data_IF_431936667569
#
_entry.id   IF_431936667569
#
_cell.length_a   1.000
_cell.length_b   1.000
_cell.length_c   1.000
_cell.angle_alpha   90.00
_cell.angle_beta   90.00
_cell.angle_gamma   90.00
#
_symmetry.space_group_name_H-M   'P 1'
#
loop_
_entity.id
_entity.type
_entity.pdbx_description
1 polymer ?
#
# COMPACT_ATOMS: atom_id res chain seq x y z
N UNK A 1 -6.13 41.24 -11.17
CA UNK A 1 -4.49 40.28 -11.23
C UNK A 1 -3.74 40.30 -10.53
N UNK A 2 -3.67 38.67 -9.80
CA UNK A 2 -2.37 38.72 -9.56
C UNK A 2 -2.52 36.77 -9.53
N UNK A 3 -2.47 35.86 -10.44
CA UNK A 3 -2.40 34.80 -10.21
C UNK A 3 -0.91 34.17 -9.50
N UNK A 4 -0.17 33.74 -9.04
CA UNK A 4 1.05 33.03 -8.14
C UNK A 4 0.35 31.66 -8.04
N UNK A 5 -0.03 31.06 -8.73
CA UNK A 5 0.23 29.14 -8.62
C UNK A 5 2.04 29.23 -8.69
N UNK A 6 2.17 29.11 -7.50
CA UNK A 6 3.60 28.27 -6.98
C UNK A 6 3.25 26.46 -7.35
N UNK A 7 3.61 26.32 -8.34
CA UNK A 7 3.70 25.09 -8.73
C UNK A 7 5.20 24.30 -7.75
N UNK A 8 4.85 23.99 -7.08
CA UNK A 8 5.86 23.37 -6.17
C UNK A 8 7.00 22.37 -7.18
N UNK A 9 8.02 22.42 -7.31
CA UNK A 9 8.76 21.67 -8.23
C UNK A 9 8.48 20.25 -7.59
N UNK A 10 8.27 19.63 -8.93
CA UNK A 10 8.04 17.77 -8.54
C UNK A 10 9.69 17.32 -8.05
N UNK A 11 9.60 16.85 -6.84
CA UNK A 11 11.03 16.48 -6.48
C UNK A 11 10.84 15.20 -6.80
N UNK A 12 11.96 14.49 -7.09
CA UNK A 12 12.60 12.88 -7.33
C UNK A 12 13.15 12.00 -6.46
N UNK A 13 13.27 13.13 -5.36
CA UNK A 13 14.98 12.64 -4.37
C UNK A 13 14.32 12.47 -2.76
N UNK A 14 14.28 11.39 -2.42
CA UNK A 14 14.36 11.57 -1.08
C UNK A 14 15.24 12.58 0.04
N UNK A 15 14.33 13.35 1.07
CA UNK A 15 15.17 14.35 1.77
C UNK A 15 16.04 13.51 3.32
N UNK A 16 16.74 13.56 3.51
CA UNK A 16 17.24 12.74 5.11
C UNK A 16 16.32 12.72 6.00
N UNK A 17 15.60 14.32 6.03
CA UNK A 17 15.09 14.24 7.21
C UNK A 17 13.53 12.93 7.18
N UNK A 18 13.20 12.49 5.76
CA UNK A 18 12.17 12.01 5.91
C UNK A 18 12.23 10.20 6.20
N UNK A 19 13.62 10.05 5.52
CA UNK A 19 14.45 8.82 6.58
C UNK A 19 14.83 8.28 7.69
N UNK A 20 14.77 9.52 8.67
CA UNK A 20 15.26 10.06 9.70
C UNK A 20 13.68 10.07 10.53
N UNK A 21 12.46 10.90 10.21
CA UNK A 21 11.41 10.44 10.41
C UNK A 21 10.82 9.07 10.29
N UNK A 22 10.92 8.38 9.01
CA UNK A 22 10.46 7.59 9.07
C UNK A 22 10.92 5.63 10.14
N UNK A 23 12.50 6.54 10.36
CA UNK A 23 12.82 5.50 11.05
C UNK A 23 12.87 5.66 12.65
N UNK A 24 12.92 6.68 12.78
CA UNK A 24 12.36 7.44 14.46
C UNK A 24 10.91 7.05 14.72
N UNK A 25 9.71 7.04 13.83
CA UNK A 25 8.34 6.60 14.08
C UNK A 25 8.63 5.00 14.16
N UNK A 26 8.88 4.32 13.30
CA UNK A 26 8.92 3.08 13.37
C UNK A 26 9.72 2.44 14.21
N UNK A 27 11.30 3.01 14.85
CA UNK A 27 11.56 2.42 16.38
C UNK A 27 11.37 2.82 17.45
N UNK A 28 10.21 3.61 16.94
CA UNK A 28 9.59 3.98 18.84
C UNK A 28 7.76 3.27 18.98
N UNK A 29 7.42 2.41 17.75
CA UNK A 29 6.50 1.67 18.14
C UNK A 29 6.43 0.44 18.85
N UNK A 30 5.16 0.31 19.66
CA UNK A 30 5.06 -0.16 21.00
C UNK A 30 5.28 -1.99 20.62
N UNK A 31 4.71 -2.09 19.17
CA UNK A 31 4.79 -3.31 18.43
C UNK A 31 5.88 -3.28 17.95
N UNK A 32 6.59 -4.66 18.03
CA UNK A 32 8.13 -5.18 17.22
C UNK A 32 7.69 -6.01 15.93
N UNK A 33 6.53 -6.13 15.81
CA UNK A 33 6.14 -6.70 14.23
C UNK A 33 6.68 -6.07 13.16
N UNK A 34 7.15 -5.01 13.06
CA UNK A 34 7.63 -4.01 11.80
C UNK A 34 9.41 -3.51 11.96
N UNK A 35 9.90 -4.47 12.83
CA UNK A 35 11.65 -4.81 12.66
C UNK A 35 11.66 -4.88 11.20
N UNK A 36 11.55 -5.87 9.92
CA UNK A 36 11.06 -5.53 8.66
C UNK A 36 11.22 -4.32 7.46
N UNK A 37 10.09 -3.57 8.32
CA UNK A 37 10.22 -2.20 8.08
C UNK A 37 11.16 -1.24 8.48
N UNK A 38 11.69 -1.51 9.31
CA UNK A 38 12.81 -0.34 9.63
C UNK A 38 14.52 -1.24 9.17
N UNK A 39 14.48 -2.38 8.97
CA UNK A 39 15.32 -3.15 8.13
C UNK A 39 15.86 -2.95 6.24
N UNK A 40 14.64 -2.24 5.88
CA UNK A 40 14.07 -2.18 4.37
C UNK A 40 14.44 -0.66 4.30
N UNK A 41 14.50 -0.17 5.63
CA UNK A 41 14.90 1.18 5.09
C UNK A 41 16.52 1.74 5.71
N UNK A 42 16.52 1.11 6.54
CA UNK A 42 18.05 1.21 6.59
C UNK A 42 18.78 0.61 6.37
N UNK A 43 18.59 -0.51 5.11
CA UNK A 43 19.45 -1.20 4.16
C UNK A 43 18.84 -0.10 2.45
N UNK A 44 18.57 0.74 2.65
CA UNK A 44 18.40 1.51 1.30
C UNK A 44 17.58 1.15 -0.03
N UNK A 45 16.43 0.51 0.70
CA UNK A 45 15.17 -0.18 -0.13
C UNK A 45 14.52 0.75 -0.79
N UNK A 46 14.55 2.38 -0.46
CA UNK A 46 13.86 3.04 -1.60
C UNK A 46 14.77 3.74 -2.21
N UNK A 47 14.58 4.63 -3.24
CA UNK A 47 15.46 5.13 -4.81
C UNK A 47 14.68 6.63 -5.03
N UNK A 48 13.99 6.56 -4.47
CA UNK A 48 12.96 7.73 -4.79
C UNK A 48 11.88 7.86 -4.43
N UNK A 49 11.29 9.53 -5.21
CA UNK A 49 9.38 10.09 -4.81
C UNK A 49 8.96 8.66 -6.38
N UNK A 50 7.79 8.08 -5.90
CA UNK A 50 6.89 8.28 -7.25
C UNK A 50 5.75 9.30 -7.70
N UNK A 51 6.12 9.94 -8.94
CA UNK A 51 5.80 10.97 -9.12
C UNK A 51 4.14 10.43 -10.09
N UNK A 52 3.55 9.37 -10.50
CA UNK A 52 3.01 8.96 -11.09
C UNK A 52 1.41 8.65 -10.45
N UNK A 53 1.53 8.88 -9.41
CA UNK A 53 0.01 8.73 -8.57
C UNK A 53 0.09 10.40 -7.84
N UNK A 54 -0.60 11.35 -8.60
CA UNK A 54 -0.80 12.63 -8.48
C UNK A 54 -0.97 12.79 -6.76
N UNK A 55 -0.66 12.79 -5.92
CA UNK A 55 -0.99 12.58 -4.69
C UNK A 55 -1.39 13.92 -3.98
N UNK A 56 -2.68 13.61 -3.23
CA UNK A 56 -3.22 14.95 -2.22
C UNK A 56 -1.71 15.67 -1.68
N UNK A 57 -2.06 17.12 -1.48
CA UNK A 57 -1.22 17.78 -0.93
C UNK A 57 -0.44 17.00 0.39
N UNK A 58 0.74 16.78 0.63
CA UNK A 58 0.91 15.81 2.01
C UNK A 58 1.31 14.56 1.99
N UNK A 59 0.82 14.11 0.79
CA UNK A 59 1.48 12.98 0.74
C UNK A 59 2.89 12.62 -0.35
N UNK A 60 3.35 11.83 -0.30
CA UNK A 60 4.77 11.32 -0.41
C UNK A 60 4.60 9.70 -1.23
N UNK A 61 5.03 9.30 -2.01
CA UNK A 61 5.03 8.00 -2.63
C UNK A 61 6.45 7.77 -2.52
N UNK A 62 7.32 6.64 -2.41
CA UNK A 62 8.29 6.06 -2.67
C UNK A 62 8.32 5.27 -3.92
N UNK A 63 9.58 5.38 -4.64
CA UNK A 63 10.12 4.27 -5.57
C UNK A 63 11.18 3.25 -4.60
N UNK A 64 11.46 1.83 -5.26
CA UNK A 64 11.79 0.55 -4.76
C UNK A 64 13.04 0.67 -5.60
N UNK A 65 14.46 0.21 -5.17
CA UNK A 65 15.37 -0.26 -6.08
C UNK A 65 15.24 -1.85 -6.05
N UNK A 66 15.26 -2.38 -7.12
CA UNK A 66 14.79 -3.75 -7.82
C UNK A 66 15.12 -5.18 -6.71
N UNK A 67 16.62 -5.10 -6.42
CA UNK A 67 17.33 -5.80 -5.29
C UNK A 67 16.19 -5.81 -3.94
N UNK A 68 16.18 -5.05 -3.86
CA UNK A 68 14.85 -4.39 -2.08
C UNK A 68 13.52 -5.35 -2.49
N UNK A 69 12.84 -4.80 -3.89
CA UNK A 69 11.60 -5.77 -3.91
C UNK A 69 11.60 -6.80 -3.76
N UNK A 70 12.90 -7.80 -4.82
CA UNK A 70 12.87 -9.50 -4.44
C UNK A 70 13.05 -9.35 -3.42
N UNK A 71 13.10 -8.89 -2.10
CA UNK A 71 13.79 -9.01 -0.87
C UNK A 71 12.46 -8.84 -0.06
N UNK A 72 11.74 -7.84 -0.16
CA UNK A 72 11.19 -7.47 1.09
C UNK A 72 9.31 -7.29 0.49
N UNK A 73 9.18 -7.47 -0.84
CA UNK A 73 8.03 -7.65 -1.31
C UNK A 73 7.19 -9.05 -0.81
N UNK A 74 6.19 -9.16 -0.69
CA UNK A 74 5.12 -10.30 -0.65
C UNK A 74 3.68 -9.93 -0.30
N UNK A 75 3.28 -10.22 -1.32
CA UNK A 75 2.08 -10.37 -2.12
C UNK A 75 0.77 -10.89 -1.14
N UNK A 76 1.13 -11.75 -0.03
CA UNK A 76 0.94 -12.06 0.68
C UNK A 76 0.37 -11.48 1.74
N UNK A 77 0.94 -9.89 2.49
CA UNK A 77 0.88 -9.31 3.27
C UNK A 77 -0.30 -8.07 3.22
N UNK A 78 -1.38 -8.34 3.67
CA UNK A 78 -2.30 -7.29 3.55
C UNK A 78 -1.92 -5.86 3.71
N UNK A 79 -2.28 -4.94 2.75
CA UNK A 79 -2.24 -3.53 2.86
C UNK A 79 -2.66 -3.02 4.56
N UNK A 80 -1.82 -2.05 5.25
CA UNK A 80 -2.54 -1.55 6.36
C UNK A 80 -1.22 0.13 5.88
N UNK A 81 -2.15 0.76 7.13
CA UNK A 81 -1.53 2.17 7.04
C UNK A 81 -1.33 2.52 8.64
N UNK A 82 -0.69 2.68 9.31
CA UNK A 82 -0.31 3.64 10.27
C UNK A 82 -0.79 5.04 10.35
N UNK A 83 -1.76 4.97 11.43
CA UNK A 83 -2.43 6.25 11.45
C UNK A 83 -2.30 6.75 13.36
N UNK A 84 -2.79 7.55 13.19
CA UNK A 84 -2.78 8.67 14.58
C UNK A 84 -1.60 8.66 15.29
N UNK A 85 -0.59 9.08 14.53
CA UNK A 85 0.80 9.73 14.76
C UNK A 85 0.73 10.84 14.33
N UNK A 86 1.63 11.73 15.53
CA UNK A 86 1.49 13.07 15.60
C UNK A 86 3.42 13.52 15.21
N UNK A 87 3.47 14.19 14.43
CA UNK A 87 5.07 14.88 14.18
C UNK A 87 5.13 16.39 14.72
N UNK A 88 5.78 16.98 15.33
CA UNK A 88 6.15 18.22 15.50
C UNK A 88 6.88 18.96 14.29
N UNK A 89 5.93 20.27 14.38
CA UNK A 89 6.36 21.14 13.08
C UNK A 89 6.72 22.45 13.62
N UNK A 90 8.09 22.87 12.72
CA UNK A 90 8.62 23.56 13.14
C UNK A 90 8.62 24.77 13.44
N UNK A 91 7.40 25.33 11.94
CA UNK A 91 6.65 26.26 11.40
C UNK A 91 5.62 26.98 12.13
N UNK A 92 4.59 25.82 12.30
CA UNK A 92 3.22 25.96 13.03
C UNK A 92 3.68 26.33 14.51
N UNK A 93 4.41 25.30 14.86
CA UNK A 93 4.83 25.18 16.23
C UNK A 93 3.69 24.38 17.13
N UNK A 94 2.95 23.41 15.78
CA UNK A 94 1.77 22.00 16.50
C UNK A 94 2.51 21.16 16.13
N UNK A 95 1.89 19.97 16.30
CA UNK A 95 1.94 18.61 16.10
C UNK A 95 0.85 18.49 14.98
N UNK A 96 1.34 17.70 13.37
CA UNK A 96 0.05 17.24 12.58
C UNK A 96 0.12 15.92 12.65
N UNK A 97 -0.82 16.07 11.92
CA UNK A 97 -0.80 13.97 11.57
C UNK A 97 -0.29 13.58 10.51
N UNK A 98 0.36 12.58 10.66
CA UNK A 98 1.34 11.59 10.22
C UNK A 98 0.65 10.39 9.78
N UNK A 99 0.87 9.74 8.54
CA UNK A 99 0.31 8.31 8.81
C UNK A 99 1.13 7.98 7.53
N UNK A 100 1.49 6.34 8.05
CA UNK A 100 2.55 5.70 7.15
C UNK A 100 1.59 4.68 6.38
N UNK A 101 2.18 4.59 4.89
CA UNK A 101 1.39 3.54 3.83
C UNK A 101 2.10 2.31 4.00
N UNK A 102 2.12 1.07 4.26
CA UNK A 102 2.33 0.12 4.25
C UNK A 102 1.39 -0.91 3.13
N UNK A 103 2.40 -1.29 1.56
CA UNK A 103 1.49 -2.71 1.03
C UNK A 103 2.89 -3.50 0.74
N UNK A 104 2.24 -4.51 0.56
CA UNK A 104 2.89 -5.86 0.22
C UNK A 104 4.29 -5.94 1.13
N UNK A 105 4.05 -5.32 2.22
CA UNK A 105 5.28 -5.42 3.62
C UNK A 105 5.63 -4.62 3.64
N UNK A 106 5.75 -3.42 2.63
CA UNK A 106 6.92 -2.47 1.99
C UNK A 106 6.30 -0.85 3.09
N UNK A 107 7.35 -0.44 3.34
CA UNK A 107 7.11 1.28 3.36
C UNK A 107 6.96 2.03 1.73
N UNK A 108 5.69 2.11 1.45
CA UNK A 108 5.03 2.75 -0.25
C UNK A 108 5.29 4.21 0.20
N UNK A 109 4.73 5.16 1.67
CA UNK A 109 4.96 6.31 1.57
C UNK A 109 4.35 6.57 2.24
N UNK A 110 4.04 8.16 2.83
CA UNK A 110 3.53 8.58 3.97
C UNK A 110 2.43 10.20 3.63
N UNK A 111 1.91 10.09 4.27
CA UNK A 111 0.94 11.16 4.48
C UNK A 111 1.10 12.28 5.68
N UNK A 112 1.72 13.90 5.25
CA UNK A 112 1.55 14.79 6.25
C UNK A 112 0.46 15.64 6.11
N UNK A 113 -0.60 15.89 7.35
CA UNK A 113 -1.75 16.89 7.20
C UNK A 113 -1.48 18.08 7.38
N UNK A 114 -1.42 18.75 6.36
CA UNK A 114 -0.84 19.85 6.46
C UNK A 114 -1.70 21.35 5.92
N UNK A 115 -2.09 22.53 6.58
CA UNK A 115 -2.76 23.46 5.85
C UNK A 115 -1.88 24.04 4.70
N UNK A 116 -0.40 24.33 4.84
CA UNK A 116 0.53 25.38 4.21
C UNK A 116 1.76 24.07 4.42
N UNK A 117 2.96 24.76 4.20
CA UNK A 117 4.01 24.55 3.75
C UNK A 117 4.37 24.03 5.09
N UNK A 118 5.33 23.29 5.79
CA UNK A 118 5.33 22.79 6.67
C UNK A 118 7.15 22.39 7.30
N UNK A 119 8.02 22.55 8.10
CA UNK A 119 9.19 22.20 8.60
C UNK A 119 8.99 20.88 9.66
N UNK A 120 9.37 19.50 9.46
CA UNK A 120 9.12 18.80 10.57
C UNK A 120 10.09 18.48 11.34
N UNK A 121 10.27 18.38 13.00
CA UNK A 121 11.59 17.92 13.40
C UNK A 121 11.01 16.26 13.82
N UNK A 122 12.29 15.75 13.26
CA UNK A 122 11.91 14.33 13.18
C UNK A 122 12.47 13.40 14.24
N UNK A 123 12.44 13.95 15.17
CA UNK A 123 13.25 13.70 16.80
C UNK A 123 11.75 14.08 18.02
N UNK A 124 11.02 14.28 17.63
CA UNK A 124 9.79 15.48 18.11
C UNK A 124 8.49 14.42 17.57
N UNK A 125 8.05 13.34 18.02
CA UNK A 125 7.43 12.43 17.05
C UNK A 125 6.59 11.83 18.57
N UNK A 126 5.25 11.66 18.63
CA UNK A 126 4.49 11.20 19.51
C UNK A 126 3.28 9.94 18.46
N UNK A 127 3.64 8.77 19.20
CA UNK A 127 2.80 7.35 18.50
C UNK A 127 2.35 6.72 19.78
N UNK A 128 2.15 7.66 20.79
CA UNK A 128 1.07 7.42 21.96
C UNK A 128 -0.05 6.86 21.46
N UNK A 129 -0.85 7.51 20.65
CA UNK A 129 -2.03 6.86 19.96
C UNK A 129 -1.90 5.99 18.80
N UNK A 130 -0.90 5.42 18.39
CA UNK A 130 -0.63 4.49 16.71
C UNK A 130 -1.72 3.74 16.84
N UNK A 131 -2.11 3.24 16.01
CA UNK A 131 -3.04 2.64 15.60
C UNK A 131 -2.17 1.50 14.14
N UNK A 132 -2.52 0.36 13.91
CA UNK A 132 -2.65 -0.44 12.64
C UNK A 132 -3.87 0.15 11.95
N UNK A 133 -4.34 0.42 11.06
CA UNK A 133 -5.63 0.19 10.53
C UNK A 133 -5.36 -0.73 9.02
N UNK A 134 -5.96 -1.74 8.63
CA UNK A 134 -6.34 -2.36 7.22
C UNK A 134 -7.07 -1.56 6.61
N UNK A 135 -6.64 -1.63 5.46
CA UNK A 135 -7.97 -1.20 4.14
C UNK A 135 -9.30 -1.89 4.19
N UNK A 136 -10.60 -1.11 4.56
CA UNK A 136 -12.03 -1.27 4.20
C UNK A 136 -11.99 -1.85 2.66
N UNK A 137 -12.31 -3.41 2.31
CA UNK A 137 -12.51 -3.49 1.22
C UNK A 137 -14.36 -4.42 0.63
N UNK A 138 -14.91 -3.55 0.09
CA UNK A 138 -16.32 -3.98 0.75
C UNK A 138 -16.63 -5.31 -0.75
N UNK A 139 -15.81 -5.44 -1.74
CA UNK A 139 -15.56 -6.36 -2.98
C UNK A 139 -15.20 -7.53 -2.10
N UNK A 140 -14.00 -7.32 -1.47
CA UNK A 140 -13.43 -8.46 -0.32
C UNK A 140 -14.66 -8.91 0.32
N UNK A 141 -15.24 -8.28 1.03
CA UNK A 141 -16.38 -8.21 2.36
C UNK A 141 -17.23 -8.95 1.88
N UNK A 142 -17.97 -9.07 0.49
CA UNK A 142 -18.69 -9.43 -0.15
C UNK A 142 -18.30 -11.23 -0.80
N UNK A 143 -16.64 -11.07 -1.09
CA UNK A 143 -15.93 -12.26 -1.65
C UNK A 143 -16.04 -13.53 -0.74
N UNK A 144 -15.69 -12.90 0.80
CA UNK A 144 -15.58 -13.59 1.68
C UNK A 144 -16.51 -14.44 2.53
N UNK A 145 -17.79 -14.16 2.06
CA UNK A 145 -19.26 -14.82 2.04
C UNK A 145 -19.21 -16.36 1.59
N UNK A 146 -18.50 -16.27 0.69
CA UNK A 146 -18.16 -17.85 -0.13
C UNK A 146 -16.74 -18.35 0.36
N UNK A 147 -15.78 -17.46 1.23
CA UNK A 147 -14.80 -18.26 1.24
C UNK A 147 -14.81 -18.91 2.48
N UNK A 148 -13.35 -20.16 2.74
CA UNK A 148 -12.97 -20.70 4.18
C UNK A 148 -12.36 -19.53 4.72
N UNK A 149 -12.00 -19.46 6.04
CA UNK A 149 -11.01 -19.04 6.75
C UNK A 149 -9.69 -18.83 6.47
N UNK A 150 -9.63 -20.71 5.91
CA UNK A 150 -7.61 -20.43 5.33
C UNK A 150 -7.94 -19.92 4.43
N UNK A 151 -8.78 -19.75 3.25
CA UNK A 151 -8.34 -18.79 1.83
C UNK A 151 -8.50 -17.25 2.04
N UNK A 152 -9.35 -16.68 3.17
CA UNK A 152 -9.18 -15.08 3.43
C UNK A 152 -7.90 -14.86 3.92
N UNK A 153 -7.54 -15.53 4.84
CA UNK A 153 -5.87 -15.79 5.84
C UNK A 153 -5.10 -15.46 4.61
N UNK A 154 -5.08 -16.23 3.58
CA UNK A 154 -3.80 -16.47 2.59
C UNK A 154 -4.27 -15.33 1.29
N UNK A 155 -5.13 -14.05 1.03
CA UNK A 155 -5.19 -13.05 1.02
C UNK A 155 -4.92 -11.86 0.88
N UNK A 156 -4.73 -10.70 0.73
CA UNK A 156 -4.62 -9.09 0.74
C UNK A 156 -5.74 -8.54 0.08
N UNK A 157 -6.91 -8.32 1.36
CA UNK A 157 -8.04 -7.72 0.68
C UNK A 157 -7.93 -6.48 0.16
N UNK A 158 -6.75 -5.56 0.04
CA UNK A 158 -6.50 -4.71 -0.50
C UNK A 158 -6.12 -5.29 -2.03
N UNK A 159 -5.77 -5.92 -2.54
CA UNK A 159 -5.99 -6.54 -4.01
C UNK A 159 -6.99 -7.10 -4.88
N UNK A 160 -8.40 -7.30 -4.08
CA UNK A 160 -9.18 -7.47 -4.66
C UNK A 160 -10.49 -6.76 -4.75
N UNK A 161 -10.68 -6.67 -6.03
CA UNK A 161 -11.86 -5.63 -6.78
C UNK A 161 -12.66 -6.81 -7.49
N UNK A 162 -13.77 -5.63 -8.06
CA UNK A 162 -14.72 -6.61 -8.64
C UNK A 162 -14.21 -6.04 -10.11
N UNK A 163 -14.28 -6.93 -11.57
CA UNK A 163 -14.28 -6.06 -12.78
C UNK A 163 -15.25 -6.98 -13.64
N UNK A 164 -16.18 -6.45 -14.27
CA UNK A 164 -17.59 -6.61 -14.53
C UNK A 164 -17.22 -6.85 -16.20
N UNK A 165 -16.85 -7.97 -16.75
CA UNK A 165 -16.72 -8.44 -18.25
C UNK A 165 -18.35 -9.27 -18.59
N UNK A 166 -18.86 -8.69 -19.75
CA UNK A 166 -19.76 -9.31 -20.32
C UNK A 166 -21.11 -9.29 -19.43
N UNK A 167 -21.00 -8.44 -18.55
CA UNK A 167 -22.08 -8.61 -17.82
C UNK A 167 -22.41 -9.05 -16.77
N UNK A 168 -21.27 -9.86 -16.22
CA UNK A 168 -20.70 -11.08 -15.01
C UNK A 168 -19.55 -10.14 -14.52
N UNK A 169 -19.88 -10.20 -12.86
CA UNK A 169 -18.71 -9.84 -11.98
C UNK A 169 -18.16 -10.76 -11.56
N UNK A 170 -16.78 -10.58 -11.89
CA UNK A 170 -15.24 -11.85 -11.24
C UNK A 170 -14.61 -10.74 -10.57
N UNK A 171 -14.48 -11.49 -9.44
CA UNK A 171 -13.77 -10.51 -8.08
C UNK A 171 -11.84 -10.96 -8.48
N UNK A 172 -11.26 -10.07 -8.95
CA UNK A 172 -10.21 -10.23 -9.09
C UNK A 172 -9.49 -10.91 -8.05
N UNK A 173 -8.70 -12.32 -8.30
CA UNK A 173 -7.88 -13.12 -7.36
C UNK A 173 -6.72 -12.54 -7.29
N UNK A 174 -5.94 -12.39 -8.67
CA UNK A 174 -4.48 -12.35 -8.72
C UNK A 174 -4.20 -11.64 -10.62
N UNK A 175 -2.76 -11.04 -10.35
CA UNK A 175 -2.59 -10.72 -11.44
C UNK A 175 -1.93 -11.58 -12.42
N UNK A 176 -2.25 -11.79 -13.52
CA UNK A 176 -0.79 -12.24 -14.89
C UNK A 176 -0.30 -11.38 -15.62
N UNK A 177 0.36 -11.67 -16.49
CA UNK A 177 1.36 -10.60 -17.51
C UNK A 177 0.51 -9.93 -18.14
N UNK A 178 0.87 -8.72 -18.66
CA UNK A 178 0.08 -7.98 -19.73
C UNK A 178 -1.64 -7.48 -19.96
N UNK A 179 -1.58 -7.55 -18.44
CA UNK A 179 -2.90 -7.22 -17.80
C UNK A 179 -4.36 -8.27 -17.74
N UNK A 180 -3.42 -9.41 -18.02
CA UNK A 180 -4.52 -10.33 -17.76
C UNK A 180 -4.48 -10.75 -16.50
N UNK A 181 -5.59 -11.14 -16.00
CA UNK A 181 -5.96 -11.64 -14.47
C UNK A 181 -6.26 -13.33 -14.04
N UNK A 182 -6.75 -13.66 -13.24
CA UNK A 182 -7.82 -15.04 -12.21
C UNK A 182 -8.58 -14.23 -11.61
N UNK A 183 -9.89 -14.43 -12.19
CA UNK A 183 -10.90 -13.81 -11.62
C UNK A 183 -11.96 -14.84 -11.00
N UNK A 184 -12.72 -15.07 -10.16
CA UNK A 184 -13.73 -15.90 -9.11
C UNK A 184 -15.16 -15.25 -9.39
N UNK A 185 -15.80 -15.96 -9.56
CA UNK A 185 -17.43 -15.45 -9.50
C UNK A 185 -17.91 -15.81 -8.00
N UNK A 186 -19.10 -15.66 -7.22
CA UNK A 186 -19.79 -15.84 -6.15
C UNK A 186 -19.80 -17.72 -5.93
N UNK A 187 -19.97 -17.82 -7.03
CA UNK A 187 -20.31 -19.85 -7.54
C UNK A 187 -18.81 -20.63 -7.12
N UNK A 188 -17.99 -19.61 -6.85
CA UNK A 188 -16.71 -19.89 -6.88
C UNK A 188 -15.90 -20.05 -8.07
N UNK A 189 -16.51 -20.42 -8.99
CA UNK A 189 -16.42 -20.79 -10.39
C UNK A 189 -14.58 -20.06 -10.38
N UNK A 190 -13.54 -20.29 -11.05
CA UNK A 190 -12.13 -19.51 -11.28
C UNK A 190 -12.07 -19.47 -12.74
N UNK A 191 -11.77 -18.32 -13.48
CA UNK A 191 -11.56 -18.23 -14.72
C UNK A 191 -10.11 -17.23 -15.10
N UNK A 192 -9.61 -17.51 -15.90
CA UNK A 192 -8.50 -16.90 -16.29
C UNK A 192 -9.29 -16.01 -17.48
N UNK A 193 -8.86 -14.61 -17.27
CA UNK A 193 -9.47 -13.48 -18.02
C UNK A 193 -7.99 -12.80 -18.91
N UNK A 194 -7.96 -12.90 -20.28
CA UNK A 194 -7.20 -12.31 -21.20
C UNK A 194 -7.58 -10.71 -21.83
N UNK A 195 -6.85 -10.14 -21.58
CA UNK A 195 -6.77 -8.96 -22.44
C UNK A 195 -6.40 -8.51 -23.73
N UNK A 196 -5.71 -9.35 -24.76
CA UNK A 196 -5.41 -9.51 -26.36
C UNK A 196 -4.81 -11.12 -26.24
N UNK A 197 -5.54 -11.99 -26.97
CA UNK A 197 -6.84 -11.72 -27.03
C UNK A 197 -7.47 -12.09 -26.12
N UNK A 198 -8.70 -10.98 -26.27
CA UNK A 198 -9.62 -11.12 -25.55
C UNK A 198 -10.53 -11.90 -24.96
N UNK A 199 -9.97 -12.80 -23.89
CA UNK A 199 -10.80 -14.41 -23.47
C UNK A 199 -11.13 -14.71 -22.14
N UNK A 200 -12.25 -15.62 -21.57
CA UNK A 200 -12.81 -15.53 -20.50
C UNK A 200 -12.75 -17.17 -20.22
N UNK A 201 -11.64 -18.01 -20.04
CA UNK A 201 -11.61 -19.46 -19.71
C UNK A 201 -12.02 -19.76 -18.67
N UNK A 202 -12.75 -20.76 -18.26
CA UNK A 202 -12.56 -21.24 -16.97
C UNK A 202 -11.63 -22.28 -16.72
N UNK A 203 -11.06 -22.51 -15.43
CA UNK A 203 -10.08 -23.33 -14.99
C UNK A 203 -10.83 -24.14 -14.15
N UNK A 204 -10.19 -25.43 -14.05
CA UNK A 204 -10.45 -26.44 -13.31
C UNK A 204 -9.22 -26.31 -11.86
N UNK A 205 -9.20 -25.45 -11.13
CA UNK A 205 -8.23 -25.61 -10.24
C UNK A 205 -9.28 -24.76 -9.40
N UNK A 206 -8.74 -25.42 -7.72
CA UNK A 206 -9.62 -24.81 -6.91
C UNK A 206 -8.74 -23.45 -6.19
N UNK A 207 -9.51 -22.86 -5.56
CA UNK A 207 -8.82 -21.45 -5.25
C UNK A 207 -7.40 -21.74 -4.44
N UNK A 208 -7.38 -22.70 -3.46
CA UNK A 208 -6.59 -22.99 -2.67
C UNK A 208 -5.30 -23.52 -3.26
N UNK A 209 -5.54 -23.44 -4.62
CA UNK A 209 -4.01 -24.70 -5.68
C UNK A 209 -3.55 -23.22 -5.76
N UNK A 210 -4.42 -22.41 -6.48
CA UNK A 210 -4.10 -21.04 -6.84
C UNK A 210 -2.57 -20.54 -5.43
N UNK A 211 -3.74 -20.34 -4.44
CA UNK A 211 -3.05 -19.25 -3.70
C UNK A 211 -1.51 -19.78 -3.23
N UNK A 212 -1.63 -21.33 -3.08
CA UNK A 212 -0.56 -21.92 -2.68
C UNK A 212 0.68 -21.90 -3.91
N UNK A 213 0.24 -22.34 -4.86
CA UNK A 213 1.49 -22.52 -5.98
C UNK A 213 2.80 -20.63 -6.24
N UNK A 214 2.11 -19.72 -5.15
CA UNK A 214 3.48 -18.88 -5.00
C UNK A 214 4.50 -19.25 -4.09
N UNK A 215 5.86 -20.59 -4.46
CA UNK A 215 6.57 -20.63 -4.11
C UNK A 215 8.07 -20.01 -4.66
#
# INVERSE_FOLDING_TARGET
MFFGLFKRKKRTEIEEWELELLLNVLTTLPEKDDDLLIEQIRNGALSGIDLRYPAEPGYVSFTFHQNALAKYKDEKKKAYKLEEIRVFDLKSQFFLDYTIYVFFGMVHGYFIKATEGYQIDPRQIDVSHCQKAYYENHDFDQLKQVLTSEEIDLMDPSSIYVVVLDGKDYYHIKDLEDGDFIGMDLDRNIYECTHDPYQIIPLKVTLKELLNDVK
#
